data_IF_702187266684
#
_entry.id   IF_702187266684
#
_cell.length_a   1.000
_cell.length_b   1.000
_cell.length_c   1.000
_cell.angle_alpha   90.00
_cell.angle_beta   90.00
_cell.angle_gamma   90.00
#
_symmetry.space_group_name_H-M   'P 1'
#
loop_
_entity.id
_entity.type
_entity.pdbx_description
1 polymer ?
#
# COMPACT_ATOMS: atom_id res chain seq x y z
N UNK A 1 4.28 50.13 4.24
CA UNK A 1 3.38 50.02 3.70
C UNK A 1 2.89 50.03 2.11
N UNK A 2 3.39 49.34 1.75
CA UNK A 2 2.88 49.18 0.32
C UNK A 2 1.41 49.32 -0.46
N UNK A 3 1.26 49.18 -1.38
CA UNK A 3 0.24 48.86 -2.07
C UNK A 3 -0.28 47.98 -2.81
N UNK A 4 -1.04 46.68 -2.29
CA UNK A 4 -1.03 45.17 -3.18
C UNK A 4 -2.14 45.23 -4.10
N UNK A 5 -1.62 44.79 -5.46
CA UNK A 5 -2.09 44.67 -6.90
C UNK A 5 -2.20 43.55 -6.84
N UNK A 6 -3.42 43.18 -8.04
CA UNK A 6 -3.79 41.59 -8.32
C UNK A 6 -3.57 40.36 -7.27
N UNK A 7 -4.09 40.79 -5.72
CA UNK A 7 -4.63 39.77 -4.75
C UNK A 7 -5.77 38.85 -5.59
N UNK A 8 -4.99 37.38 -5.41
CA UNK A 8 -6.04 36.17 -5.77
C UNK A 8 -5.68 35.25 -5.10
N UNK A 9 -6.52 35.00 -4.42
CA UNK A 9 -6.96 34.45 -3.41
C UNK A 9 -7.25 32.69 -4.14
N UNK A 10 -6.46 31.11 -4.00
CA UNK A 10 -6.68 30.21 -4.29
C UNK A 10 -6.83 29.21 -3.29
N UNK A 11 -7.75 28.40 -2.86
CA UNK A 11 -8.70 27.11 -2.32
C UNK A 11 -8.14 26.02 -2.52
N UNK A 12 -7.88 25.01 -1.54
CA UNK A 12 -7.95 23.39 -1.75
C UNK A 12 -8.59 23.10 -2.02
N UNK A 13 -7.92 21.57 -2.81
CA UNK A 13 -8.67 20.94 -4.00
C UNK A 13 -9.83 19.98 -3.72
N UNK A 14 -9.98 20.45 -1.99
CA UNK A 14 -11.24 19.68 -1.06
C UNK A 14 -12.58 20.52 -0.64
N UNK A 15 -12.56 21.50 -1.38
CA UNK A 15 -13.56 22.86 -1.23
C UNK A 15 -14.12 23.20 -3.15
N UNK A 16 -14.77 23.49 -3.59
CA UNK A 16 -15.18 23.98 -5.24
C UNK A 16 -15.77 25.34 -4.39
N UNK A 17 -15.25 26.55 -5.01
CA UNK A 17 -14.95 27.59 -4.96
C UNK A 17 -16.01 28.21 -6.10
N UNK A 18 -16.86 28.85 -5.49
CA UNK A 18 -17.44 29.98 -6.86
C UNK A 18 -17.30 31.42 -6.70
N UNK A 19 -16.77 32.45 -7.85
CA UNK A 19 -17.37 33.65 -7.34
C UNK A 19 -16.30 35.21 -7.10
N UNK A 20 -14.80 34.36 -7.55
CA UNK A 20 -13.60 34.95 -7.03
C UNK A 20 -12.97 35.69 -7.72
N UNK A 21 -13.04 37.31 -7.53
CA UNK A 21 -12.21 37.82 -8.86
C UNK A 21 -11.04 38.92 -8.21
N UNK A 22 -10.49 38.85 -9.10
CA UNK A 22 -9.09 39.37 -8.32
C UNK A 22 -9.31 41.26 -8.16
N UNK A 23 -9.25 41.42 -6.54
CA UNK A 23 -8.78 42.49 -6.16
C UNK A 23 -8.16 43.62 -5.81
N UNK A 24 -8.19 45.06 -5.93
CA UNK A 24 -6.64 45.71 -5.39
C UNK A 24 -6.90 46.48 -4.19
N UNK A 25 -6.09 46.87 -3.24
CA UNK A 25 -6.33 47.03 -1.55
C UNK A 25 -5.04 47.88 -1.66
N UNK A 26 -5.42 49.03 -1.27
CA UNK A 26 -4.58 50.41 -0.93
C UNK A 26 -3.66 50.38 0.30
N UNK A 27 -2.27 50.69 0.91
CA UNK A 27 -1.93 50.73 1.66
C UNK A 27 -2.87 51.40 3.18
N UNK A 28 -3.04 50.84 3.88
CA UNK A 28 -3.63 51.15 5.23
C UNK A 28 -5.41 50.98 5.12
N UNK A 29 -5.89 49.94 3.99
CA UNK A 29 -6.99 49.97 3.86
C UNK A 29 -7.30 47.99 3.68
N UNK A 30 -8.70 47.94 4.39
CA UNK A 30 -9.02 46.58 4.31
C UNK A 30 -10.17 46.13 3.61
N UNK A 31 -10.01 45.06 3.24
CA UNK A 31 -11.40 44.85 2.16
C UNK A 31 -11.48 43.77 2.66
N UNK A 32 -12.97 42.94 3.20
CA UNK A 32 -13.90 41.82 3.10
C UNK A 32 -14.29 41.26 1.89
N UNK A 33 -13.73 40.15 1.70
CA UNK A 33 -14.71 39.11 0.03
C UNK A 33 -15.49 38.03 0.86
N UNK A 34 -16.38 37.87 0.16
CA UNK A 34 -17.17 37.02 0.46
C UNK A 34 -17.74 36.00 -0.60
N UNK A 35 -17.11 34.24 -0.44
CA UNK A 35 -17.42 33.60 -1.67
C UNK A 35 -17.99 32.65 -0.68
N UNK A 36 -18.82 31.53 -1.72
CA UNK A 36 -19.39 30.42 -1.95
C UNK A 36 -18.80 29.38 -1.35
N UNK A 37 -18.22 28.68 -0.67
CA UNK A 37 -17.65 27.18 -0.79
C UNK A 37 -18.59 25.99 -0.69
N UNK A 38 -18.16 25.06 -1.19
CA UNK A 38 -19.28 23.51 -1.16
C UNK A 38 -18.17 22.68 -0.67
N UNK A 39 -18.26 22.34 0.20
CA UNK A 39 -17.18 21.05 0.38
C UNK A 39 -17.48 19.85 0.11
N UNK A 40 -16.18 19.02 -0.83
CA UNK A 40 -16.84 18.17 -1.61
C UNK A 40 -16.74 16.84 -0.59
N UNK A 41 -16.47 16.78 0.54
CA UNK A 41 -16.81 15.61 1.55
C UNK A 41 -16.99 15.96 2.73
N UNK A 42 -18.01 14.89 3.51
CA UNK A 42 -18.39 15.57 4.89
C UNK A 42 -17.20 15.10 6.08
N UNK A 43 -17.22 15.92 7.39
CA UNK A 43 -16.75 16.02 8.35
C UNK A 43 -15.85 17.18 8.60
N UNK A 44 -14.21 17.07 9.13
CA UNK A 44 -14.00 18.01 9.25
C UNK A 44 -12.99 18.09 8.14
N UNK A 45 -13.19 19.34 7.29
CA UNK A 45 -12.62 19.47 5.81
C UNK A 45 -11.56 20.75 5.86
N UNK A 46 -10.48 20.67 5.62
CA UNK A 46 -8.93 21.36 5.98
C UNK A 46 -9.30 22.28 4.79
N UNK A 47 -9.36 23.87 5.07
CA UNK A 47 -10.00 25.00 3.96
C UNK A 47 -8.43 25.57 4.08
N UNK A 48 -7.49 25.49 2.92
CA UNK A 48 -6.24 26.22 2.96
C UNK A 48 -6.44 27.20 1.75
N UNK A 49 -5.88 28.55 2.40
CA UNK A 49 -6.49 30.00 1.73
C UNK A 49 -4.90 30.14 1.32
N UNK A 50 -4.55 30.67 0.08
CA UNK A 50 -3.34 31.19 -0.45
C UNK A 50 -4.00 32.33 -1.03
N UNK A 51 -3.23 33.84 -0.28
CA UNK A 51 -3.05 34.89 -1.31
C UNK A 51 -1.94 34.81 -1.95
N UNK A 52 -2.09 35.38 -2.84
CA UNK A 52 -1.00 36.09 -4.10
C UNK A 52 -0.79 36.91 -4.52
N UNK A 53 0.08 38.13 -4.18
CA UNK A 53 -0.19 39.34 -4.31
C UNK A 53 1.20 39.68 -5.20
N UNK A 54 1.09 41.35 -5.72
CA UNK A 54 2.77 41.55 -6.13
C UNK A 54 2.33 43.36 -5.82
N UNK A 55 3.78 44.30 -5.01
CA UNK A 55 3.44 45.37 -5.21
C UNK A 55 3.62 46.02 -5.69
N UNK A 56 3.93 47.63 -5.63
CA UNK A 56 3.96 48.62 -6.61
C UNK A 56 5.35 48.68 -7.33
N UNK A 57 6.29 47.87 -6.97
CA UNK A 57 7.66 47.67 -7.55
C UNK A 57 7.95 46.16 -8.39
N UNK A 58 6.88 45.39 -8.39
CA UNK A 58 6.84 44.13 -9.30
C UNK A 58 6.66 43.09 -8.32
N UNK A 59 7.16 43.08 -7.15
CA UNK A 59 7.49 42.06 -6.73
C UNK A 59 6.88 41.07 -5.89
N UNK A 60 6.57 39.72 -6.08
CA UNK A 60 5.50 39.39 -5.95
C UNK A 60 5.40 38.13 -4.01
N UNK A 61 4.45 38.05 -3.76
CA UNK A 61 4.25 37.63 -2.49
C UNK A 61 3.38 36.38 -2.55
N UNK A 62 3.46 35.81 -1.27
CA UNK A 62 2.35 34.58 -0.63
C UNK A 62 2.05 34.70 0.64
N UNK A 63 1.15 34.43 1.18
CA UNK A 63 0.87 33.88 2.05
C UNK A 63 -0.84 33.31 2.71
N UNK A 64 -0.09 32.28 3.28
CA UNK A 64 -1.06 30.70 3.39
C UNK A 64 -1.67 30.71 5.07
N UNK A 65 -2.81 30.73 5.08
CA UNK A 65 -3.61 30.79 5.96
C UNK A 65 -4.29 29.31 6.25
N UNK A 66 -4.84 28.64 7.47
CA UNK A 66 -5.63 26.92 7.11
C UNK A 66 -6.60 27.48 8.20
N UNK A 67 -7.59 26.83 7.81
CA UNK A 67 -8.92 26.78 8.87
C UNK A 67 -9.76 25.82 8.52
N UNK A 68 -10.06 25.13 9.47
CA UNK A 68 -10.87 23.40 9.56
C UNK A 68 -12.49 24.25 9.67
N UNK A 69 -12.95 23.39 8.41
CA UNK A 69 -14.37 22.95 8.28
C UNK A 69 -15.63 22.26 8.52
N UNK A 70 -16.34 22.37 10.08
CA UNK A 70 -17.19 21.01 9.83
C UNK A 70 -18.37 20.87 9.45
N UNK A 71 -18.58 19.68 8.83
CA UNK A 71 -20.23 19.47 7.60
C UNK A 71 -20.34 18.30 8.16
N UNK A 72 -21.76 18.89 8.86
CA UNK A 72 -22.67 18.01 9.37
C UNK A 72 -23.89 17.71 8.21
N UNK A 73 -24.72 16.43 8.69
CA UNK A 73 -25.58 16.15 7.43
C UNK A 73 -27.22 16.85 8.13
N UNK A 74 -27.98 17.54 7.46
CA UNK A 74 -29.20 17.90 7.87
C UNK A 74 -30.32 16.95 7.50
N UNK A 75 -31.12 16.42 8.58
CA UNK A 75 -31.82 15.80 8.48
C UNK A 75 -33.68 16.35 8.20
N UNK A 76 -34.27 15.49 7.13
CA UNK A 76 -35.65 15.47 7.22
C UNK A 76 -36.12 14.13 6.59
N UNK A 77 -37.73 13.60 6.87
CA UNK A 77 -37.77 12.14 7.17
C UNK A 77 -38.81 11.52 6.38
N UNK A 78 -38.92 10.46 6.19
CA UNK A 78 -39.93 9.44 5.31
C UNK A 78 -41.05 9.60 5.84
N UNK A 79 -41.79 7.88 5.01
CA UNK A 79 -41.50 6.96 4.16
C UNK A 79 -42.87 6.01 3.75
N UNK A 80 -42.70 5.16 2.90
CA UNK A 80 -43.69 3.68 3.06
C UNK A 80 -42.99 2.99 1.73
N UNK A 81 -42.61 1.49 1.49
CA UNK A 81 -42.93 0.57 2.14
C UNK A 81 -42.74 -0.42 1.05
N UNK A 82 -41.89 -1.88 2.05
CA UNK A 82 -41.21 -2.89 1.88
C UNK A 82 -41.58 -3.69 0.62
N UNK A 83 -40.94 -4.21 -0.27
CA UNK A 83 -40.94 -5.67 -1.00
C UNK A 83 -39.69 -6.18 -1.45
N UNK A 84 -39.19 -7.34 -0.80
CA UNK A 84 -37.99 -8.01 -1.74
C UNK A 84 -38.88 -8.56 -2.52
N UNK A 85 -38.27 -9.30 -3.50
CA UNK A 85 -37.40 -10.19 -3.89
C UNK A 85 -36.21 -10.14 -5.18
N UNK A 86 -35.31 -10.85 -5.16
CA UNK A 86 -34.61 -11.44 -5.78
C UNK A 86 -32.87 -10.92 -6.33
N UNK A 87 -32.16 -11.69 -6.56
CA UNK A 87 -30.65 -11.76 -6.87
C UNK A 87 -30.53 -10.45 -7.66
N UNK A 88 -29.50 -9.56 -8.15
CA UNK A 88 -29.08 -8.47 -8.69
C UNK A 88 -27.36 -8.82 -9.17
N UNK A 89 -27.41 -9.82 -9.74
CA UNK A 89 -25.63 -10.12 -10.56
C UNK A 89 -25.43 -8.81 -10.12
N UNK A 90 -24.15 -8.81 -9.43
CA UNK A 90 -23.45 -7.26 -9.33
C UNK A 90 -22.73 -6.34 -10.83
N UNK A 91 -23.36 -5.76 -11.22
CA UNK A 91 -22.38 -5.25 -12.52
C UNK A 91 -21.32 -4.55 -11.54
N UNK A 92 -19.96 -4.99 -12.86
CA UNK A 92 -18.64 -4.66 -11.90
C UNK A 92 -18.90 -2.53 -12.32
N UNK A 93 -17.97 -2.11 -10.67
CA UNK A 93 -17.89 -0.68 -10.92
C UNK A 93 -17.28 0.18 -12.69
N UNK A 94 -18.08 0.66 -12.54
CA UNK A 94 -17.51 1.63 -13.80
C UNK A 94 -16.65 2.09 -14.05
N UNK A 95 -15.32 1.94 -15.26
CA UNK A 95 -14.13 2.17 -14.80
C UNK A 95 -13.87 3.63 -14.60
N UNK A 96 -13.14 4.07 -13.95
CA UNK A 96 -12.85 5.34 -14.09
C UNK A 96 -12.25 6.34 -15.36
N UNK A 97 -12.93 7.25 -15.11
CA UNK A 97 -12.82 8.21 -16.08
C UNK A 97 -11.57 8.49 -17.28
N UNK A 98 -11.01 7.81 -16.45
CA UNK A 98 -8.63 7.73 -17.03
C UNK A 98 -8.41 6.65 -17.50
N UNK A 99 -9.54 5.40 -17.74
CA UNK A 99 -8.75 3.89 -18.46
C UNK A 99 -10.06 4.04 -19.41
N UNK A 100 -10.60 4.96 -19.99
CA UNK A 100 -11.67 4.97 -21.48
C UNK A 100 -10.88 4.89 -21.88
N UNK A 101 -9.49 5.38 -22.43
CA UNK A 101 -8.64 5.56 -23.23
C UNK A 101 -7.68 4.21 -23.43
N UNK A 102 -7.81 3.36 -22.45
CA UNK A 102 -6.80 2.32 -21.83
C UNK A 102 -7.25 1.11 -22.60
N UNK A 103 -8.74 1.00 -22.92
CA UNK A 103 -9.50 0.13 -23.40
C UNK A 103 -8.80 0.25 -25.10
N UNK A 104 -8.26 0.96 -25.68
CA UNK A 104 -7.43 0.80 -27.22
C UNK A 104 -6.77 -0.53 -27.23
N UNK A 105 -6.21 -0.37 -25.98
CA UNK A 105 -5.27 -1.20 -25.92
C UNK A 105 -5.17 -2.65 -24.89
N UNK A 106 -6.12 -2.56 -24.09
CA UNK A 106 -6.40 -3.70 -23.24
C UNK A 106 -7.98 -3.83 -22.95
N UNK A 107 -8.24 -5.19 -23.39
CA UNK A 107 -9.58 -5.56 -23.08
C UNK A 107 -10.07 -5.55 -21.70
N UNK A 108 -10.81 -5.04 -21.04
CA UNK A 108 -11.21 -5.41 -19.29
C UNK A 108 -11.88 -6.53 -19.23
N UNK A 109 -11.34 -7.43 -18.45
CA UNK A 109 -12.27 -9.13 -18.36
C UNK A 109 -13.10 -8.97 -17.07
N UNK A 110 -12.19 -8.44 -15.71
CA UNK A 110 -12.90 -8.13 -14.80
C UNK A 110 -12.04 -7.04 -13.96
N UNK A 111 -12.40 -7.02 -12.63
CA UNK A 111 -12.35 -6.19 -11.34
C UNK A 111 -11.53 -7.37 -10.53
N UNK A 112 -10.17 -7.41 -9.87
CA UNK A 112 -9.75 -7.94 -9.60
C UNK A 112 -9.41 -7.43 -7.62
N UNK A 113 -9.78 -6.11 -7.45
CA UNK A 113 -9.79 -5.08 -6.24
C UNK A 113 -9.18 -3.92 -5.92
N UNK A 114 -9.11 -3.46 -4.82
CA UNK A 114 -8.97 -1.70 -4.63
C UNK A 114 -8.05 -1.76 -3.62
N UNK A 115 -6.86 -1.33 -3.84
CA UNK A 115 -6.19 -0.74 -2.33
C UNK A 115 -6.35 0.32 -2.66
N UNK A 116 -4.99 0.91 -1.77
CA UNK A 116 -5.53 2.42 -1.01
C UNK A 116 -4.81 3.67 -1.91
N UNK A 117 -4.42 2.82 -3.39
CA UNK A 117 -3.75 3.86 -3.66
C UNK A 117 -4.06 3.63 -5.67
N UNK A 118 -4.70 2.19 -5.50
CA UNK A 118 -4.49 1.84 -6.73
C UNK A 118 -6.01 0.66 -7.37
N UNK A 119 -6.47 0.65 -8.02
CA UNK A 119 -7.65 -0.46 -8.82
C UNK A 119 -6.94 -1.41 -9.74
N UNK A 120 -7.38 -3.11 -9.00
CA UNK A 120 -6.33 -3.67 -10.20
C UNK A 120 -7.52 -4.74 -10.75
N UNK A 121 -6.95 -4.77 -11.92
CA UNK A 121 -8.38 -5.21 -13.11
C UNK A 121 -7.50 -6.22 -13.90
N UNK A 122 -8.31 -7.55 -14.43
CA UNK A 122 -7.83 -8.59 -15.19
C UNK A 122 -8.10 -8.34 -16.05
N UNK A 123 -7.45 -8.02 -17.20
CA UNK A 123 -7.15 -7.77 -18.67
C UNK A 123 -6.42 -8.74 -20.04
N UNK A 124 -6.99 -8.91 -20.81
CA UNK A 124 -6.26 -9.35 -21.84
C UNK A 124 -5.60 -8.43 -23.32
N UNK A 125 -4.15 -8.15 -23.64
CA UNK A 125 -3.49 -7.49 -24.42
C UNK A 125 -4.44 -8.07 -25.76
N UNK A 126 -4.14 -7.14 -26.93
CA UNK A 126 -4.55 -7.55 -28.38
C UNK A 126 -3.81 -8.91 -28.65
N UNK A 127 -2.67 -9.54 -28.12
CA UNK A 127 -1.97 -11.06 -28.34
C UNK A 127 -2.42 -12.05 -28.04
N UNK A 128 -3.47 -11.85 -27.02
CA UNK A 128 -4.12 -12.97 -26.22
C UNK A 128 -3.75 -13.08 -24.59
N UNK A 129 -3.00 -12.48 -23.84
CA UNK A 129 -1.91 -13.10 -23.53
C UNK A 129 -2.89 -11.94 -22.12
N UNK A 130 -3.22 -12.73 -20.86
CA UNK A 130 -3.53 -12.19 -20.10
C UNK A 130 -2.38 -12.01 -18.60
N UNK A 131 -3.00 -10.30 -18.09
CA UNK A 131 -2.46 -9.57 -17.63
C UNK A 131 -3.08 -9.21 -16.13
N UNK A 132 -2.51 -8.63 -15.35
CA UNK A 132 -2.86 -7.39 -14.45
C UNK A 132 -2.72 -5.92 -14.57
N UNK A 133 -3.86 -5.88 -14.56
CA UNK A 133 -3.68 -3.81 -14.34
C UNK A 133 -3.61 -3.64 -13.69
N UNK A 134 -2.85 -2.77 -13.20
CA UNK A 134 -2.61 -2.28 -11.79
C UNK A 134 -2.77 -0.29 -12.05
N UNK A 135 -3.80 0.29 -12.05
CA UNK A 135 -4.22 1.57 -12.08
C UNK A 135 -4.55 2.79 -10.94
N UNK A 136 -3.39 3.44 -11.03
CA UNK A 136 -3.65 4.25 -10.01
C UNK A 136 -5.09 5.25 -9.72
N UNK A 137 -5.64 5.30 -8.57
CA UNK A 137 -6.87 5.97 -8.56
C UNK A 137 -6.83 7.27 -8.68
N UNK A 138 -7.85 7.95 -9.51
CA UNK A 138 -7.59 9.29 -9.85
C UNK A 138 -7.96 10.04 -8.81
N UNK A 139 -6.62 10.81 -8.19
CA UNK A 139 -7.61 11.84 -7.10
C UNK A 139 -5.52 12.06 -6.47
N UNK A 140 -4.99 13.21 -6.81
CA UNK A 140 -3.87 13.74 -6.09
C UNK A 140 -2.61 13.64 -6.89
N UNK A 141 -1.71 14.73 -6.98
CA UNK A 141 -0.57 14.50 -7.19
C UNK A 141 0.48 13.95 -6.74
N UNK A 142 0.13 13.68 -5.09
CA UNK A 142 0.77 12.80 -4.45
C UNK A 142 0.60 11.29 -4.80
N UNK A 143 -0.41 11.28 -4.93
CA UNK A 143 -0.78 9.52 -5.29
C UNK A 143 0.01 8.98 -6.92
N UNK A 144 0.13 9.92 -7.33
CA UNK A 144 0.81 9.86 -9.02
C UNK A 144 2.18 9.33 -8.46
N UNK A 145 2.94 10.74 -7.52
CA UNK A 145 4.84 10.12 -6.81
C UNK A 145 4.50 8.79 -6.47
N UNK A 146 3.94 8.82 -5.48
CA UNK A 146 3.65 7.21 -4.13
C UNK A 146 3.57 6.12 -5.98
N UNK A 147 3.03 6.41 -6.69
CA UNK A 147 2.72 4.96 -7.76
C UNK A 147 4.18 5.29 -8.42
N UNK A 148 4.74 6.25 -9.12
CA UNK A 148 6.06 5.98 -10.11
C UNK A 148 7.40 5.87 -9.06
N UNK A 149 6.98 5.94 -7.80
CA UNK A 149 8.20 5.45 -6.76
C UNK A 149 8.44 4.23 -6.63
N UNK A 150 6.83 3.51 -6.40
CA UNK A 150 6.67 2.18 -6.75
C UNK A 150 6.98 1.42 -8.01
N UNK A 151 6.81 2.10 -8.74
CA UNK A 151 7.36 1.53 -10.28
C UNK A 151 8.76 1.25 -10.03
N UNK A 152 9.32 2.79 -9.89
CA UNK A 152 11.08 2.67 -10.13
C UNK A 152 11.46 1.92 -8.99
N UNK A 153 11.61 1.46 -8.22
CA UNK A 153 11.78 0.44 -7.13
C UNK A 153 11.82 -0.82 -7.86
N UNK A 154 10.24 -1.52 -8.05
CA UNK A 154 10.34 -2.44 -8.65
C UNK A 154 10.92 -3.14 -10.06
N UNK A 155 10.72 -2.08 -11.07
CA UNK A 155 11.46 -2.03 -12.45
C UNK A 155 12.96 -2.78 -11.92
N UNK A 156 13.71 -2.33 -10.92
CA UNK A 156 15.01 -2.80 -10.97
C UNK A 156 15.19 -4.28 -10.00
N UNK A 157 13.95 -4.93 -9.90
CA UNK A 157 13.91 -6.09 -9.11
C UNK A 157 13.62 -7.38 -10.18
N UNK A 158 14.18 -8.40 -10.44
CA UNK A 158 14.10 -9.14 -11.40
C UNK A 158 14.68 -10.55 -10.57
N UNK A 159 13.64 -11.31 -10.22
CA UNK A 159 13.83 -12.48 -9.39
C UNK A 159 12.33 -13.86 -9.34
N UNK A 160 12.52 -15.03 -9.92
CA UNK A 160 11.62 -15.89 -9.88
C UNK A 160 10.54 -15.54 -9.18
N UNK A 161 10.85 -15.48 -7.54
CA UNK A 161 9.72 -15.00 -6.63
C UNK A 161 9.60 -13.68 -6.38
N UNK A 162 9.70 -13.08 -6.97
CA UNK A 162 9.26 -11.20 -7.85
C UNK A 162 8.24 -11.31 -8.55
N UNK A 163 6.72 -10.58 -8.18
CA UNK A 163 6.13 -10.75 -9.46
C UNK A 163 6.54 -9.53 -10.19
N UNK A 164 6.43 -10.15 -12.02
CA UNK A 164 7.00 -9.66 -12.80
C UNK A 164 5.91 -8.33 -13.08
N UNK A 165 6.54 -7.14 -13.62
CA UNK A 165 6.25 -6.16 -14.60
C UNK A 165 6.47 -6.97 -15.83
N UNK A 166 5.46 -6.38 -16.75
CA UNK A 166 5.31 -6.77 -18.32
C UNK A 166 5.84 -6.01 -18.83
N UNK A 167 4.80 -4.52 -18.42
CA UNK A 167 4.60 -2.95 -19.21
C UNK A 167 4.00 -1.98 -18.27
N UNK A 168 4.84 -0.41 -18.72
CA UNK A 168 3.81 0.25 -17.77
C UNK A 168 4.08 1.79 -18.19
N UNK A 169 3.25 2.17 -18.40
CA UNK A 169 3.27 4.06 -19.05
C UNK A 169 2.84 4.70 -17.59
N UNK A 170 3.34 6.09 -18.31
CA UNK A 170 2.89 6.89 -16.96
C UNK A 170 2.66 8.31 -17.93
N UNK A 171 2.20 8.11 -18.77
CA UNK A 171 1.09 9.35 -19.83
C UNK A 171 0.92 8.92 -20.78
N UNK A 172 -0.26 9.37 -21.48
CA UNK A 172 -1.79 10.13 -20.63
C UNK A 172 -1.85 9.56 -19.40
N UNK A 173 -2.08 8.33 -19.07
CA UNK A 173 -2.70 7.97 -17.92
C UNK A 173 -1.47 6.51 -17.16
N UNK A 174 -1.04 6.86 -16.52
CA UNK A 174 -0.19 5.72 -15.92
C UNK A 174 -1.19 4.59 -15.37
N UNK A 175 -0.27 3.36 -15.63
CA UNK A 175 -0.30 2.19 -15.15
C UNK A 175 0.96 1.45 -15.05
N UNK A 176 0.57 0.08 -14.47
CA UNK A 176 1.41 -0.92 -14.38
C UNK A 176 1.15 -2.33 -15.00
N UNK A 177 1.30 -3.02 -16.08
CA UNK A 177 0.68 -4.46 -16.27
C UNK A 177 1.71 -5.46 -15.67
N UNK A 178 1.35 -5.98 -14.93
CA UNK A 178 2.18 -7.33 -14.12
C UNK A 178 1.62 -8.39 -15.11
N UNK A 179 2.06 -9.50 -14.47
CA UNK A 179 1.84 -10.66 -14.71
C UNK A 179 0.19 -11.30 -14.22
N UNK A 180 -0.29 -11.70 -14.87
CA UNK A 180 -1.62 -12.19 -13.89
C UNK A 180 -1.30 -13.76 -12.67
N UNK A 181 -1.46 -13.14 -11.71
CA UNK A 181 -1.55 -14.25 -10.56
C UNK A 181 -3.21 -14.65 -10.56
N UNK A 182 -2.87 -16.45 -10.04
CA UNK A 182 -4.32 -16.64 -10.04
C UNK A 182 -5.12 -16.31 -8.70
N UNK A 183 -4.24 -16.29 -7.95
CA UNK A 183 -4.71 -15.80 -6.18
C UNK A 183 -3.73 -15.39 -5.45
N UNK A 184 -3.93 -14.75 -4.27
CA UNK A 184 -2.56 -14.73 -3.51
C UNK A 184 -3.40 -15.28 -2.11
N UNK A 185 -2.16 -15.93 -1.23
CA UNK A 185 -1.85 -16.47 -0.03
C UNK A 185 -3.14 -16.19 1.14
N UNK A 186 -3.97 -15.24 0.83
CA UNK A 186 -5.16 -14.69 1.72
C UNK A 186 -6.49 -15.19 1.06
N UNK A 187 -5.99 -15.64 0.19
CA UNK A 187 -7.16 -16.60 -0.62
C UNK A 187 -7.48 -17.97 -0.20
N UNK A 188 -5.98 -18.72 0.51
CA UNK A 188 -6.04 -20.14 0.74
C UNK A 188 -6.71 -20.48 2.22
N UNK A 189 -7.27 -21.68 1.95
CA UNK A 189 -7.11 -22.16 3.32
C UNK A 189 -6.31 -22.27 4.33
N UNK A 190 -6.76 -21.39 5.34
CA UNK A 190 -6.02 -21.75 6.62
C UNK A 190 -6.03 -23.23 7.32
N UNK A 191 -4.99 -23.50 7.92
CA UNK A 191 -3.81 -23.91 8.15
C UNK A 191 -3.56 -24.72 6.68
N UNK A 192 -1.71 -24.46 6.70
CA UNK A 192 -2.11 -25.05 4.76
C UNK A 192 -0.45 -26.37 5.60
N UNK A 193 -0.26 -27.39 4.53
CA UNK A 193 0.38 -28.66 5.42
C UNK A 193 2.16 -27.75 5.36
N UNK A 194 2.82 -28.76 6.16
CA UNK A 194 3.87 -27.79 7.00
C UNK A 194 4.94 -27.78 5.88
N UNK A 195 5.18 -29.07 4.79
CA UNK A 195 5.87 -28.72 3.42
C UNK A 195 6.12 -27.25 2.65
N UNK A 196 4.04 -27.35 2.56
CA UNK A 196 3.65 -25.97 1.45
C UNK A 196 4.31 -24.61 2.69
N UNK A 197 3.81 -24.69 3.52
CA UNK A 197 4.21 -23.27 4.28
C UNK A 197 5.75 -23.26 4.40
N UNK A 198 6.40 -23.71 4.73
CA UNK A 198 7.48 -24.09 4.87
C UNK A 198 8.55 -23.54 3.37
N UNK A 199 7.72 -24.11 2.23
CA UNK A 199 8.29 -23.83 1.06
C UNK A 199 7.79 -22.61 0.66
N UNK A 200 6.84 -22.20 0.45
CA UNK A 200 6.22 -20.45 0.17
C UNK A 200 7.09 -19.68 1.14
N UNK A 201 7.14 -20.06 2.44
CA UNK A 201 8.43 -19.17 2.77
C UNK A 201 9.75 -18.91 2.99
N UNK A 202 10.31 -20.08 2.05
CA UNK A 202 11.45 -20.24 2.16
C UNK A 202 11.42 -19.58 0.48
N UNK A 203 10.74 -19.26 -0.30
CA UNK A 203 11.02 -18.63 -1.94
C UNK A 203 10.91 -17.10 -1.56
N UNK A 204 9.77 -16.62 -0.36
CA UNK A 204 9.45 -15.11 -0.12
C UNK A 204 11.10 -14.53 0.30
N UNK A 205 11.74 -15.36 1.60
CA UNK A 205 12.84 -15.15 2.05
C UNK A 205 13.85 -14.88 0.71
N UNK A 206 14.23 -15.96 0.19
CA UNK A 206 14.72 -15.73 -1.13
C UNK A 206 14.66 -14.43 -1.58
N UNK A 207 13.87 -14.27 -2.21
CA UNK A 207 13.40 -12.99 -2.97
C UNK A 207 13.79 -11.75 -2.08
N UNK A 208 13.23 -11.72 -0.59
CA UNK A 208 13.67 -10.84 -0.17
C UNK A 208 15.21 -10.93 0.32
N UNK A 209 15.84 -12.11 0.09
CA UNK A 209 17.59 -11.71 0.16
C UNK A 209 17.96 -11.52 -1.21
N UNK A 210 17.74 -11.36 -1.91
CA UNK A 210 17.86 -10.91 -3.34
C UNK A 210 17.55 -9.50 -3.61
N UNK A 211 16.53 -8.71 -2.95
CA UNK A 211 16.20 -7.49 -2.84
C UNK A 211 16.80 -6.45 -1.94
N UNK A 212 17.28 -7.48 -0.50
CA UNK A 212 17.95 -6.85 0.38
C UNK A 212 19.77 -6.76 -0.35
N UNK A 213 19.82 -7.12 -1.07
CA UNK A 213 21.45 -7.32 -1.89
C UNK A 213 21.25 -5.97 -3.01
N UNK A 214 20.42 -5.10 -2.91
CA UNK A 214 20.49 -3.94 -3.77
C UNK A 214 19.85 -3.27 -3.10
N UNK A 215 20.08 -2.96 -1.29
CA UNK A 215 19.36 -1.68 -0.52
C UNK A 215 17.49 -1.58 -0.76
N UNK A 216 16.86 -2.75 -1.16
CA UNK A 216 15.58 -2.27 -0.96
C UNK A 216 14.65 -3.55 -0.05
N UNK A 217 14.63 -3.25 1.11
CA UNK A 217 13.13 -3.73 2.10
C UNK A 217 11.94 -3.65 1.61
N UNK A 218 11.44 -4.88 1.64
CA UNK A 218 9.91 -4.90 1.02
C UNK A 218 8.65 -3.92 1.99
N UNK A 219 8.97 -3.95 3.37
CA UNK A 219 8.35 -3.75 4.26
C UNK A 219 6.78 -3.65 4.47
N UNK A 220 6.08 -4.30 3.47
CA UNK A 220 5.21 -4.87 3.53
C UNK A 220 4.27 -6.08 3.21
N UNK A 221 4.78 -7.27 3.78
CA UNK A 221 4.64 -8.45 3.82
C UNK A 221 3.72 -8.48 4.32
N UNK A 222 2.77 -9.75 3.55
CA UNK A 222 1.47 -9.89 4.52
C UNK A 222 0.62 -10.84 3.27
N UNK A 223 -0.07 -11.85 4.19
CA UNK A 223 -1.13 -12.99 3.10
C UNK A 223 -1.45 -12.41 1.93
N UNK A 224 -1.96 -11.03 1.54
CA UNK A 224 -2.04 -10.36 0.42
C UNK A 224 -0.99 -10.48 -0.63
N UNK A 225 0.39 -9.39 -0.33
CA UNK A 225 1.15 -9.63 -1.24
C UNK A 225 1.86 -10.89 -1.65
N UNK A 226 1.68 -12.09 -1.02
CA UNK A 226 2.44 -13.34 -1.90
C UNK A 226 1.28 -14.13 -2.80
N UNK A 227 1.70 -13.28 -4.38
CA UNK A 227 0.82 -14.04 -4.94
C UNK A 227 1.19 -15.13 -5.83
N UNK A 228 0.28 -15.71 -6.32
CA UNK A 228 0.63 -17.60 -7.14
C UNK A 228 0.67 -17.30 -8.05
N UNK A 229 1.58 -17.68 -9.35
CA UNK A 229 1.17 -17.76 -10.78
C UNK A 229 2.07 -19.25 -11.18
N UNK A 230 1.21 -19.57 -11.77
CA UNK A 230 1.19 -20.92 -12.36
C UNK A 230 1.50 -22.01 -10.83
N UNK A 231 1.09 -21.45 -9.30
CA UNK A 231 1.91 -22.25 -8.38
C UNK A 231 2.65 -21.63 -7.73
N UNK A 232 3.25 -20.79 -8.86
CA UNK A 232 4.81 -20.24 -8.07
C UNK A 232 4.88 -19.43 -6.84
N UNK A 233 5.09 -19.22 -5.52
CA UNK A 233 4.97 -17.83 -4.98
C UNK A 233 5.36 -16.38 -5.33
N UNK A 234 5.33 -15.27 -5.17
CA UNK A 234 5.52 -14.33 -5.78
C UNK A 234 5.32 -12.84 -4.75
N UNK A 235 6.52 -12.55 -4.42
CA UNK A 235 5.94 -11.29 -4.04
C UNK A 235 5.50 -10.00 -4.45
N UNK A 236 4.21 -9.30 -4.52
CA UNK A 236 4.00 -8.30 -5.14
C UNK A 236 4.05 -6.77 -4.25
N UNK A 237 3.66 -5.57 -5.06
CA UNK A 237 3.49 -4.55 -3.80
C UNK A 237 4.55 -3.65 -3.36
N UNK A 238 5.52 -3.61 -4.01
CA UNK A 238 6.77 -2.57 -3.72
C UNK A 238 6.54 -1.42 -2.87
N UNK A 239 5.32 -0.78 -2.94
CA UNK A 239 4.98 0.62 -2.81
C UNK A 239 5.38 1.46 -1.43
N UNK A 240 6.05 0.48 -0.80
CA UNK A 240 6.71 1.19 0.51
C UNK A 240 8.04 0.71 0.49
N UNK A 241 8.81 0.47 -0.28
CA UNK A 241 10.09 0.20 -0.64
C UNK A 241 10.99 1.40 -0.83
N UNK A 242 12.22 1.68 0.04
CA UNK A 242 12.81 2.75 -0.21
C UNK A 242 12.40 3.88 0.84
N UNK A 243 11.27 4.31 1.62
CA UNK A 243 10.65 4.87 2.20
C UNK A 243 12.03 5.13 3.16
N UNK A 244 12.81 6.00 3.32
CA UNK A 244 13.51 6.07 4.51
C UNK A 244 13.28 7.11 5.23
N UNK A 245 13.72 6.73 6.54
CA UNK A 245 13.00 7.54 8.04
C UNK A 245 13.32 8.73 7.88
N UNK A 246 12.47 9.56 8.07
CA UNK A 246 12.50 10.90 8.00
C UNK A 246 11.45 11.88 8.44
N UNK A 247 10.26 11.74 7.22
CA UNK A 247 9.08 12.73 7.17
C UNK A 247 8.22 11.52 5.67
N UNK A 248 6.80 11.88 6.45
CA UNK A 248 5.48 11.25 5.85
C UNK A 248 5.07 10.11 5.98
N UNK A 249 5.30 8.83 6.43
CA UNK A 249 4.30 7.72 7.08
C UNK A 249 3.13 8.50 7.74
N UNK A 250 1.93 8.25 7.13
CA UNK A 250 1.01 8.78 8.07
C UNK A 250 0.79 7.31 8.29
N UNK A 251 0.11 7.08 9.44
CA UNK A 251 0.06 5.36 10.26
C UNK A 251 -1.45 4.82 9.06
N UNK A 252 -1.66 5.24 8.03
CA UNK A 252 -2.78 4.99 6.90
C UNK A 252 -1.92 4.16 6.03
N UNK A 253 -0.33 3.65 5.82
CA UNK A 253 0.40 3.61 4.67
C UNK A 253 0.73 2.12 4.87
N UNK A 254 0.53 1.80 6.13
CA UNK A 254 0.81 -0.10 6.39
C UNK A 254 -0.05 -0.94 6.93
N UNK A 255 0.44 -2.19 6.53
CA UNK A 255 -0.51 -2.95 6.95
C UNK A 255 -0.40 -3.32 9.31
N UNK A 256 -1.05 -3.24 10.00
CA UNK A 256 -0.42 -2.96 11.05
C UNK A 256 -0.14 -4.78 11.90
N UNK A 257 -0.87 -5.55 11.50
CA UNK A 257 -0.79 -6.84 11.87
C UNK A 257 0.24 -7.41 11.63
N UNK A 258 1.17 -7.23 10.17
CA UNK A 258 2.20 -7.72 10.42
C UNK A 258 3.69 -6.66 10.31
N UNK A 259 3.38 -5.19 10.96
CA UNK A 259 4.68 -4.14 11.52
C UNK A 259 5.57 -4.71 12.37
N UNK A 260 6.44 -4.61 12.04
CA UNK A 260 7.83 -4.72 13.14
C UNK A 260 7.70 -3.92 13.95
N UNK A 261 8.04 -3.91 15.36
CA UNK A 261 8.65 -2.55 16.32
C UNK A 261 8.88 -1.36 16.01
N UNK A 262 10.22 -1.73 15.05
CA UNK A 262 10.92 -1.22 14.64
C UNK A 262 10.55 0.09 13.57
N UNK A 263 9.44 -0.83 12.95
CA UNK A 263 8.41 0.48 12.01
C UNK A 263 8.29 1.85 12.27
N UNK A 264 7.38 1.69 13.68
CA UNK A 264 7.08 2.69 14.79
C UNK A 264 8.39 3.53 14.88
N UNK A 265 9.38 2.97 15.13
CA UNK A 265 10.91 3.77 15.22
C UNK A 265 11.58 4.15 14.19
N UNK A 266 11.09 3.83 13.23
CA UNK A 266 11.76 4.32 11.75
C UNK A 266 13.20 3.83 11.86
N UNK A 267 13.20 2.24 12.40
CA UNK A 267 14.40 1.78 12.01
C UNK A 267 14.22 0.70 11.28
N UNK A 268 13.71 0.63 9.87
CA UNK A 268 13.43 -0.37 8.93
C UNK A 268 14.65 -0.90 8.78
N UNK A 269 14.69 -2.58 8.46
CA UNK A 269 15.80 -3.22 7.98
C UNK A 269 15.43 -4.48 7.54
N UNK A 270 16.74 -5.16 7.34
CA UNK A 270 16.60 -6.76 6.68
C UNK A 270 15.17 -7.17 7.47
N UNK A 271 16.08 -7.22 9.29
CA UNK A 271 15.05 -7.95 10.20
C UNK A 271 13.68 -7.59 10.21
N UNK A 272 13.43 -6.71 10.18
CA UNK A 272 12.46 -6.49 9.88
C UNK A 272 11.11 -7.08 8.79
N UNK A 273 12.00 -6.79 7.70
CA UNK A 273 10.91 -8.27 6.61
C UNK A 273 11.20 -9.45 7.33
N UNK A 274 11.75 -9.98 7.42
CA UNK A 274 12.22 -11.55 8.54
C UNK A 274 11.15 -11.65 9.44
N UNK A 275 10.69 -10.59 10.43
CA UNK A 275 9.26 -10.27 11.49
C UNK A 275 8.40 -10.47 10.29
N UNK A 276 7.66 -9.90 9.38
CA UNK A 276 7.18 -9.96 8.26
C UNK A 276 6.70 -11.58 8.12
N UNK A 277 7.30 -11.79 7.75
CA UNK A 277 7.46 -13.29 6.87
C UNK A 277 7.29 -14.49 8.14
N UNK A 278 8.03 -14.21 9.08
CA UNK A 278 7.31 -14.72 10.54
C UNK A 278 5.98 -15.07 10.81
N UNK A 279 5.43 -13.93 10.44
CA UNK A 279 4.03 -13.50 11.00
C UNK A 279 2.85 -14.76 9.83
N UNK A 280 3.38 -14.08 8.96
CA UNK A 280 2.74 -15.05 7.53
C UNK A 280 2.91 -16.81 7.95
N UNK A 281 4.03 -17.24 8.17
CA UNK A 281 4.56 -18.57 8.70
C UNK A 281 3.81 -18.58 10.08
N UNK A 282 3.86 -18.39 10.47
CA UNK A 282 2.83 -18.47 11.56
C UNK A 282 0.84 -18.70 11.43
N UNK A 283 1.00 -17.80 10.54
CA UNK A 283 -0.37 -17.83 9.85
C UNK A 283 -0.56 -18.60 9.11
N UNK A 284 0.12 -19.21 8.42
CA UNK A 284 0.22 -20.75 7.42
C UNK A 284 0.19 -21.70 8.18
N UNK A 285 0.67 -21.90 9.59
CA UNK A 285 0.71 -23.13 10.21
C UNK A 285 -0.48 -23.33 11.33
N UNK A 286 -0.72 -22.34 11.73
CA UNK A 286 -1.91 -22.36 12.64
C UNK A 286 -3.32 -21.65 12.15
N UNK A 287 -3.80 -21.09 11.48
CA UNK A 287 -4.29 -20.15 10.74
C UNK A 287 -4.85 -19.36 11.39
N UNK A 288 -4.29 -18.82 12.13
CA UNK A 288 -4.32 -17.77 13.40
C UNK A 288 -3.36 -16.54 12.90
N UNK A 289 -3.36 -15.16 13.32
CA UNK A 289 -2.73 -13.86 13.46
C UNK A 289 -2.05 -14.19 14.88
N UNK A 290 -0.76 -14.31 15.35
CA UNK A 290 -0.13 -14.23 16.72
C UNK A 290 -0.84 -12.91 17.60
N UNK A 291 -0.95 -11.79 16.60
CA UNK A 291 -1.40 -10.44 17.30
C UNK A 291 -2.42 -9.90 17.02
N UNK A 292 -3.53 -10.49 16.31
CA UNK A 292 -4.63 -10.15 15.80
C UNK A 292 -5.39 -9.55 17.13
N UNK A 293 -6.13 -8.16 17.23
CA UNK A 293 -6.60 -7.52 18.29
C UNK A 293 -7.55 -6.42 17.52
N UNK A 294 -8.28 -6.05 17.84
CA UNK A 294 -9.54 -5.01 17.68
C UNK A 294 -9.19 -3.83 16.83
N UNK A 295 -7.64 -3.47 17.71
CA UNK A 295 -7.68 -1.65 17.70
C UNK A 295 -6.09 -1.88 17.56
N UNK A 296 -5.41 -0.72 16.74
CA UNK A 296 -4.54 -0.45 16.02
C UNK A 296 -3.44 -0.46 17.20
N UNK A 297 -3.90 0.11 18.50
CA UNK A 297 -2.97 0.49 19.73
C UNK A 297 -3.16 -1.04 20.26
N UNK A 298 -3.90 -1.54 20.21
CA UNK A 298 -3.57 -3.19 20.85
C UNK A 298 -3.15 -4.39 20.56
N UNK A 299 -3.16 -3.79 18.56
CA UNK A 299 -1.88 -4.59 17.99
C UNK A 299 -0.25 -4.11 18.43
N UNK A 300 -0.17 -2.99 18.29
CA UNK A 300 1.14 -2.42 18.89
C UNK A 300 1.52 -3.07 19.89
N UNK A 301 0.51 -2.77 21.08
CA UNK A 301 0.70 -3.04 22.69
C UNK A 301 1.04 -4.92 22.67
N UNK A 302 0.48 -5.70 21.65
CA UNK A 302 0.93 -6.83 21.29
C UNK A 302 2.05 -7.38 21.05
N UNK A 303 2.19 -6.41 19.87
CA UNK A 303 3.48 -6.63 18.88
C UNK A 303 4.73 -6.18 19.91
N UNK A 304 4.26 -5.47 20.74
CA UNK A 304 5.22 -4.98 21.66
C UNK A 304 5.47 -5.71 23.16
N UNK A 305 4.93 -6.72 23.79
CA UNK A 305 4.79 -7.21 24.82
C UNK A 305 4.11 -8.58 24.73
N UNK A 306 3.56 -9.06 23.89
CA UNK A 306 2.95 -10.26 24.10
C UNK A 306 3.65 -11.63 23.45
N UNK A 307 4.32 -12.05 23.86
CA UNK A 307 5.32 -13.51 23.71
C UNK A 307 4.09 -14.48 23.18
N UNK A 308 3.96 -14.56 21.64
CA UNK A 308 2.86 -15.15 20.86
C UNK A 308 3.43 -17.10 21.44
N UNK A 309 2.37 -17.91 21.48
CA UNK A 309 2.85 -19.21 21.59
C UNK A 309 3.27 -20.33 20.54
N UNK A 310 3.79 -21.05 20.61
CA UNK A 310 4.71 -21.80 19.76
C UNK A 310 3.62 -22.29 18.62
N UNK A 311 3.62 -22.28 17.37
CA UNK A 311 2.69 -22.83 16.77
C UNK A 311 2.10 -24.32 17.00
N UNK A 312 3.18 -25.29 17.34
CA UNK A 312 2.76 -26.48 18.16
C UNK A 312 2.09 -26.51 19.08
N UNK A 313 1.66 -25.48 19.91
CA UNK A 313 0.62 -25.55 20.90
C UNK A 313 -0.79 -25.23 20.27
N UNK A 314 -0.69 -24.99 19.46
CA UNK A 314 -2.29 -24.61 18.36
C UNK A 314 -2.57 -25.48 17.70
N UNK A 315 -1.72 -25.92 16.23
CA UNK A 315 -1.09 -27.23 15.48
C UNK A 315 -0.18 -27.76 15.77
N UNK A 316 -0.31 -28.99 16.89
CA UNK A 316 0.86 -29.90 16.95
C UNK A 316 1.96 -30.21 16.04
N UNK A 317 1.18 -30.42 14.51
CA UNK A 317 1.89 -31.03 13.48
C UNK A 317 3.35 -30.16 13.49
N UNK A 318 3.09 -28.49 13.35
CA UNK A 318 4.04 -27.89 13.55
C UNK A 318 5.66 -27.89 14.19
N UNK A 319 5.64 -28.71 14.97
CA UNK A 319 6.76 -28.96 15.68
C UNK A 319 7.86 -28.23 15.27
N UNK A 320 7.91 -29.19 14.14
CA UNK A 320 9.88 -29.19 13.28
C UNK A 320 9.99 -27.76 13.22
N UNK A 321 8.47 -26.83 12.97
CA UNK A 321 8.90 -25.21 12.37
C UNK A 321 8.94 -24.40 13.45
N UNK A 322 9.03 -24.61 14.66
CA UNK A 322 8.45 -23.89 16.46
C UNK A 322 9.77 -22.97 16.15
N UNK A 323 11.23 -23.82 15.86
CA UNK A 323 12.16 -22.93 16.08
C UNK A 323 12.09 -21.65 15.31
N UNK A 324 12.11 -22.30 13.90
CA UNK A 324 12.36 -21.26 12.64
C UNK A 324 10.90 -20.09 13.04
N UNK A 325 10.04 -20.05 13.33
CA UNK A 325 9.05 -19.20 13.73
C UNK A 325 9.41 -18.37 14.90
N UNK A 326 9.65 -18.87 15.60
CA UNK A 326 9.77 -18.36 16.80
C UNK A 326 11.23 -17.29 16.94
N UNK A 327 12.48 -17.60 15.93
CA UNK A 327 13.21 -16.88 15.81
C UNK A 327 13.06 -15.59 14.51
N UNK A 328 12.41 -15.92 13.81
CA UNK A 328 11.61 -14.60 13.06
C UNK A 328 10.66 -14.03 13.74
N UNK A 329 10.10 -14.25 14.76
CA UNK A 329 9.21 -13.41 15.67
C UNK A 329 9.77 -12.82 16.79
N UNK A 330 10.82 -13.01 16.52
CA UNK A 330 11.70 -12.47 18.26
C UNK A 330 11.50 -11.04 18.28
N UNK A 331 11.30 -10.60 19.13
CA UNK A 331 10.95 -9.06 19.62
C UNK A 331 12.34 -7.97 19.56
N UNK A 332 13.49 -8.35 20.17
CA UNK A 332 14.69 -8.49 20.39
C UNK A 332 15.48 -8.43 18.65
N UNK A 333 15.54 -7.23 18.18
CA UNK A 333 15.89 -7.61 16.67
C UNK A 333 17.62 -7.67 16.35
N UNK A 334 18.39 -8.10 17.16
CA UNK A 334 20.00 -8.57 17.72
C UNK A 334 19.46 -9.87 17.85
N UNK A 335 18.51 -10.53 17.99
CA UNK A 335 18.63 -11.74 18.87
C UNK A 335 17.57 -13.03 17.72
N UNK A 336 16.73 -11.81 16.89
CA UNK A 336 16.02 -11.85 15.69
C UNK A 336 17.03 -12.85 14.35
N UNK A 337 16.40 -13.80 13.74
CA UNK A 337 16.98 -14.62 12.73
C UNK A 337 17.26 -13.81 11.76
N UNK A 338 18.47 -13.82 10.96
CA UNK A 338 18.97 -13.31 9.92
C UNK A 338 18.09 -14.03 8.41
N UNK A 339 17.94 -13.64 7.46
CA UNK A 339 17.48 -14.20 5.94
C UNK A 339 18.30 -15.43 6.14
N UNK A 340 19.71 -15.23 5.87
CA UNK A 340 20.25 -16.41 5.56
C UNK A 340 20.26 -17.84 6.47
N UNK A 341 19.80 -17.34 8.15
CA UNK A 341 19.47 -17.94 9.03
C UNK A 341 18.61 -19.11 8.28
N UNK A 342 17.48 -18.24 8.77
CA UNK A 342 15.54 -18.54 8.38
C UNK A 342 15.81 -19.64 6.75
N UNK A 343 16.59 -19.34 5.86
CA UNK A 343 16.97 -20.11 4.60
C UNK A 343 17.51 -21.32 4.76
N UNK A 344 18.34 -21.31 5.87
CA UNK A 344 18.86 -22.52 6.29
C UNK A 344 18.21 -23.65 7.34
N UNK A 345 17.79 -23.07 8.02
CA UNK A 345 16.57 -23.44 8.85
C UNK A 345 15.31 -24.30 7.97
N UNK A 346 15.12 -23.56 6.70
CA UNK A 346 13.65 -24.07 6.16
C UNK A 346 14.25 -25.21 4.75
N UNK A 347 15.51 -24.87 4.85
CA UNK A 347 16.46 -25.94 3.79
C UNK A 347 16.42 -27.22 4.01
N UNK A 348 17.13 -26.93 5.52
CA UNK A 348 17.29 -28.44 6.57
C UNK A 348 15.86 -29.11 6.53
N UNK A 349 14.97 -28.68 6.61
CA UNK A 349 13.65 -29.02 7.17
C UNK A 349 13.26 -29.60 5.75
N UNK A 350 13.03 -28.81 4.64
CA UNK A 350 12.68 -28.95 3.21
C UNK A 350 13.56 -30.34 2.37
N UNK A 351 14.59 -30.42 3.19
CA UNK A 351 15.92 -31.95 2.55
C UNK A 351 16.54 -30.73 1.17
N UNK A 352 16.13 -29.62 1.07
CA UNK A 352 17.09 -28.64 -0.13
C UNK A 352 18.31 -28.61 0.30
N UNK A 353 19.49 -28.86 -1.01
CA UNK A 353 21.05 -28.26 -0.91
C UNK A 353 20.84 -27.16 -0.62
N UNK A 354 20.98 -25.96 0.29
CA UNK A 354 21.05 -24.84 0.07
C UNK A 354 22.79 -24.57 0.28
N UNK A 355 22.75 -24.81 -0.80
CA UNK A 355 24.24 -24.01 -1.25
C UNK A 355 24.50 -22.66 -0.89
N UNK A 356 25.28 -22.04 0.13
CA UNK A 356 25.59 -21.01 0.40
C UNK A 356 26.14 -20.10 -1.19
N UNK A 357 26.35 -20.81 -2.39
CA UNK A 357 26.95 -20.56 -3.80
C UNK A 357 25.78 -20.43 -4.71
N UNK A 358 24.78 -19.65 -4.71
CA UNK A 358 24.30 -19.11 -6.00
C UNK A 358 24.89 -17.32 -5.68
N UNK A 359 25.95 -17.59 -6.26
CA UNK A 359 27.00 -16.85 -6.52
C UNK A 359 26.24 -16.20 -7.72
N UNK A 360 25.91 -15.30 -8.08
CA UNK A 360 25.80 -14.16 -9.06
C UNK A 360 25.04 -15.16 -10.29
N UNK A 361 23.29 -14.97 -10.40
CA UNK A 361 23.59 -14.94 -11.67
C UNK A 361 23.18 -13.06 -11.92
N UNK A 362 24.14 -12.57 -12.37
CA UNK A 362 25.01 -12.83 -14.12
C UNK A 362 24.39 -14.21 -14.68
N UNK A 363 23.64 -13.40 -15.98
CA UNK A 363 24.00 -13.10 -17.05
C UNK A 363 22.29 -11.51 -16.79
#
# INVERSE_FOLDING_TARGET
MAHAYNLLLSFSEDVDTRGIKSITIKAKETKTIEFGIKPKYKGNVPLEIIALFEDGKGKKYEEKCEVWIEVEESAKEPPATITTPAAIATQPPSLPISAESLKEKFDFIEFIGSGAFADVYKVRIKEGEISALKIPKAATRKLRKVFIKELATWLNLRHPNILKIKDYDSHPYPYIELEYAEQSLEDLNLPLELEEAASITFYILDALRYAHSKEIYHRDIKLSNVLFVNGIPKLSDWGLSKLVSGSELSTVDFSPLHAALEFFEGKVSEKSDVFQAGIIMYEMLTGVNPFEAETMVEIERKIRFYNPPKPSEINQKAKPLDNAVMLAVEKDVNNRASIDEMLRLLADYLGITYSRALKGAAD
#
